data_IF_771312454935
#
_entry.id   IF_771312454935
#
_cell.length_a   1.000
_cell.length_b   1.000
_cell.length_c   1.000
_cell.angle_alpha   90.00
_cell.angle_beta   90.00
_cell.angle_gamma   90.00
#
_symmetry.space_group_name_H-M   'P 1'
#
loop_
_entity.id
_entity.type
_entity.pdbx_description
1 polymer ?
#
# COMPACT_ATOMS: atom_id res chain seq x y z
N UNK A 1 3.82 47.51 -36.81
CA UNK A 1 3.57 46.19 -36.47
C UNK A 1 3.15 45.66 -34.92
N UNK A 2 2.28 45.95 -34.20
CA UNK A 2 2.25 45.72 -33.05
C UNK A 2 2.46 44.34 -32.44
N UNK A 3 3.27 43.70 -31.87
CA UNK A 3 3.38 41.78 -31.50
C UNK A 3 2.14 42.17 -30.12
N UNK A 4 1.26 41.77 -30.21
CA UNK A 4 0.07 41.19 -29.63
C UNK A 4 1.09 40.29 -28.34
N UNK A 5 1.44 40.69 -27.26
CA UNK A 5 2.46 40.04 -26.10
C UNK A 5 0.72 39.25 -25.48
N UNK A 6 0.58 38.04 -25.95
CA UNK A 6 -0.46 37.09 -25.47
C UNK A 6 0.31 36.85 -23.71
N UNK A 7 -0.76 37.01 -22.91
CA UNK A 7 -0.47 36.67 -21.49
C UNK A 7 -0.36 35.32 -21.64
N UNK A 8 0.88 34.17 -21.44
CA UNK A 8 1.02 33.02 -21.12
C UNK A 8 1.08 33.24 -19.55
N UNK A 9 0.03 32.05 -18.92
CA UNK A 9 -0.14 31.47 -17.54
C UNK A 9 1.22 30.42 -17.68
N UNK A 10 2.30 30.62 -16.59
CA UNK A 10 2.69 29.49 -16.59
C UNK A 10 1.95 28.33 -15.49
N UNK A 11 1.84 27.25 -16.18
CA UNK A 11 0.93 26.49 -14.71
C UNK A 11 1.81 25.39 -14.66
N UNK A 12 2.77 25.22 -13.31
CA UNK A 12 3.20 23.97 -12.75
C UNK A 12 2.17 22.74 -12.60
N UNK A 13 1.90 22.06 -13.10
CA UNK A 13 1.16 20.60 -13.62
C UNK A 13 2.01 19.62 -12.65
N UNK A 14 1.52 18.84 -11.26
CA UNK A 14 2.03 17.82 -10.87
C UNK A 14 0.69 16.86 -10.75
N UNK A 15 1.31 15.33 -11.44
CA UNK A 15 0.60 13.78 -11.54
C UNK A 15 0.57 13.53 -10.25
N UNK A 16 0.07 12.82 -9.18
CA UNK A 16 0.06 12.32 -8.25
C UNK A 16 -0.21 10.92 -8.35
N UNK A 17 -0.29 9.89 -7.25
CA UNK A 17 -0.52 8.36 -7.90
C UNK A 17 -1.91 8.47 -7.15
N UNK A 18 -3.30 7.98 -7.34
CA UNK A 18 -4.40 7.72 -6.97
C UNK A 18 -4.14 6.53 -6.12
N UNK A 19 -3.19 5.87 -5.84
CA UNK A 19 -3.53 4.69 -5.02
C UNK A 19 -2.04 4.74 -4.13
N UNK A 20 -2.11 4.05 -2.71
CA UNK A 20 -0.78 3.40 -1.89
C UNK A 20 -0.07 2.14 -2.88
N UNK A 21 1.17 2.17 -2.08
CA UNK A 21 1.65 0.75 -1.90
C UNK A 21 2.27 0.61 -0.92
N UNK A 22 2.37 -0.77 -0.73
CA UNK A 22 2.82 -1.75 0.52
C UNK A 22 4.10 -2.37 0.15
N UNK A 23 5.47 -2.20 0.67
CA UNK A 23 6.32 -3.15 0.02
C UNK A 23 6.22 -3.92 1.33
N UNK A 24 6.76 -5.17 1.41
CA UNK A 24 6.68 -6.01 2.58
C UNK A 24 8.09 -6.43 3.01
N UNK A 25 8.59 -6.63 3.75
CA UNK A 25 9.71 -7.05 4.39
C UNK A 25 9.62 -8.54 5.13
N UNK A 26 9.89 -9.79 4.43
CA UNK A 26 10.24 -10.78 5.22
C UNK A 26 10.99 -11.78 5.08
N UNK A 27 12.10 -12.55 5.97
CA UNK A 27 12.49 -13.19 6.06
C UNK A 27 12.33 -14.57 6.47
N UNK A 28 11.76 -15.91 6.45
CA UNK A 28 10.88 -17.04 6.51
C UNK A 28 11.76 -17.83 7.12
N UNK A 29 13.35 -17.49 7.19
CA UNK A 29 14.11 -18.33 7.79
C UNK A 29 13.86 -17.91 9.31
N UNK A 30 13.65 -16.56 9.77
CA UNK A 30 13.23 -15.36 10.88
C UNK A 30 12.09 -15.61 11.64
N UNK A 31 11.29 -15.53 10.50
CA UNK A 31 9.96 -15.67 10.86
C UNK A 31 9.01 -16.08 10.92
N UNK A 32 9.47 -17.58 10.67
CA UNK A 32 8.81 -18.50 10.80
C UNK A 32 7.72 -18.79 9.60
N UNK A 33 7.55 -17.79 9.25
CA UNK A 33 6.23 -17.48 7.97
C UNK A 33 6.96 -17.62 6.48
N UNK A 34 6.38 -17.89 5.44
CA UNK A 34 6.33 -18.52 4.05
C UNK A 34 5.12 -17.69 3.37
N UNK A 35 5.09 -16.48 3.75
CA UNK A 35 3.86 -15.50 2.17
C UNK A 35 3.41 -16.08 0.99
N UNK A 36 2.54 -16.73 0.85
CA UNK A 36 2.22 -17.33 -0.66
C UNK A 36 1.08 -16.30 -1.19
N UNK A 37 0.12 -15.46 -0.42
CA UNK A 37 -0.73 -14.91 -1.15
C UNK A 37 -0.62 -13.57 -0.16
N UNK A 38 -1.16 -11.86 -0.19
CA UNK A 38 -1.35 -10.94 0.10
C UNK A 38 -2.83 -10.53 -0.60
N UNK A 39 -3.27 -10.32 0.35
CA UNK A 39 -4.88 -9.34 0.06
C UNK A 39 -5.18 -8.18 0.54
N UNK A 40 -5.84 -7.49 0.97
CA UNK A 40 -6.77 -6.39 2.09
C UNK A 40 -8.50 -6.66 2.15
N UNK A 41 -8.79 -6.47 3.47
CA UNK A 41 -10.14 -6.44 3.98
C UNK A 41 -9.85 -4.98 4.49
N UNK A 42 -11.17 -4.66 4.41
CA UNK A 42 -12.22 -3.49 4.41
C UNK A 42 -11.37 -2.26 3.82
N UNK A 43 -11.18 -2.79 2.16
CA UNK A 43 -11.05 -1.55 1.42
C UNK A 43 -11.89 -0.92 0.57
N UNK A 44 -11.59 0.05 0.33
CA UNK A 44 -12.33 1.15 -0.82
C UNK A 44 -11.89 0.62 -2.16
N UNK A 45 -13.48 0.51 -2.66
CA UNK A 45 -13.52 0.15 -3.92
C UNK A 45 -12.62 0.88 -5.11
N UNK A 46 -12.54 2.47 -4.68
CA UNK A 46 -12.13 3.28 -6.04
C UNK A 46 -11.95 4.80 -5.44
N UNK A 47 -11.35 5.57 -5.95
CA UNK A 47 -11.56 6.93 -5.66
C UNK A 47 -12.00 7.91 -6.77
N UNK A 48 -12.72 8.92 -6.76
CA UNK A 48 -12.32 9.95 -7.98
C UNK A 48 -11.24 10.24 -8.35
N UNK A 49 -10.88 11.05 -9.54
CA UNK A 49 -9.24 11.68 -9.85
C UNK A 49 -9.35 12.75 -9.16
N UNK A 50 -9.83 14.08 -9.48
CA UNK A 50 -10.01 15.27 -9.51
C UNK A 50 -11.10 15.88 -8.31
N UNK A 51 -10.92 16.49 -6.80
CA UNK A 51 -9.56 15.94 -6.34
C UNK A 51 -9.75 14.16 -6.20
N UNK A 52 -8.65 13.43 -5.62
CA UNK A 52 -8.44 12.41 -5.49
C UNK A 52 -9.39 11.99 -4.04
N UNK A 53 -10.69 11.40 -4.00
CA UNK A 53 -11.39 10.75 -2.69
C UNK A 53 -11.73 9.23 -3.02
N UNK A 54 -12.05 8.54 -2.15
CA UNK A 54 -12.51 7.10 -1.60
C UNK A 54 -14.08 7.26 -2.03
N UNK A 55 -14.02 6.42 -3.00
CA UNK A 55 -15.19 5.91 -3.30
C UNK A 55 -16.02 5.92 -1.71
N UNK A 56 -17.78 6.49 -2.25
CA UNK A 56 -19.13 5.82 -1.01
C UNK A 56 -18.48 6.93 -0.19
N UNK A 57 -19.20 6.65 1.50
CA UNK A 57 -19.67 7.56 2.07
C UNK A 57 -17.99 7.53 3.38
N UNK A 58 -18.39 8.44 4.33
CA UNK A 58 -16.95 9.18 5.27
C UNK A 58 -17.80 8.70 6.22
N UNK A 59 -17.81 8.15 7.59
CA UNK A 59 -17.66 6.81 7.45
C UNK A 59 -18.15 5.81 6.10
N UNK A 60 -17.87 4.40 5.98
CA UNK A 60 -18.24 3.72 4.72
C UNK A 60 -19.84 3.35 5.35
N UNK A 61 -20.97 3.07 4.37
CA UNK A 61 -21.86 2.57 4.71
C UNK A 61 -22.09 0.54 4.46
N UNK A 62 -22.63 0.02 5.20
CA UNK A 62 -22.51 -1.28 4.97
C UNK A 62 -22.92 -2.10 3.43
N UNK A 63 -21.36 -2.44 3.15
CA UNK A 63 -21.46 -3.40 1.72
C UNK A 63 -20.59 -2.19 0.58
N UNK A 64 -20.17 -0.97 1.24
CA UNK A 64 -19.54 0.12 0.50
C UNK A 64 -17.52 -0.59 0.73
N UNK A 65 -17.17 -1.23 1.83
CA UNK A 65 -15.91 -1.61 1.98
C UNK A 65 -15.93 -3.14 1.62
N UNK A 66 -14.56 -3.37 0.71
CA UNK A 66 -14.43 -5.00 -0.01
C UNK A 66 -13.48 -5.53 0.63
N UNK A 67 -13.04 -6.75 0.29
CA UNK A 67 -12.04 -7.50 0.53
C UNK A 67 -11.46 -7.64 -0.99
N UNK A 68 -10.08 -7.19 -1.11
CA UNK A 68 -9.48 -7.38 -2.48
C UNK A 68 -9.52 -8.88 -2.75
N UNK A 69 -9.35 -9.32 -4.11
CA UNK A 69 -8.57 -10.21 -4.61
C UNK A 69 -7.42 -10.91 -3.94
N UNK A 70 -7.38 -11.71 -3.61
CA UNK A 70 -6.05 -12.48 -3.46
C UNK A 70 -4.87 -12.63 -4.46
N UNK A 71 -3.72 -12.26 -4.11
CA UNK A 71 -2.72 -11.64 -5.22
C UNK A 71 -1.32 -12.85 -4.99
N UNK A 72 -1.07 -13.63 -5.69
CA UNK A 72 0.20 -14.39 -5.01
C UNK A 72 1.42 -13.47 -5.30
N UNK A 73 2.19 -13.61 -4.02
CA UNK A 73 3.24 -12.84 -3.20
C UNK A 73 4.44 -13.82 -3.76
N UNK A 74 4.89 -13.25 -5.11
CA UNK A 74 5.74 -13.82 -5.90
C UNK A 74 6.75 -13.03 -5.88
N UNK A 75 7.08 -11.90 -5.83
CA UNK A 75 7.99 -10.91 -6.33
C UNK A 75 9.60 -11.03 -5.93
N UNK A 76 10.13 -10.20 -6.26
CA UNK A 76 11.52 -10.54 -6.34
C UNK A 76 12.06 -10.61 -4.82
N UNK A 77 12.71 -11.48 -3.91
CA UNK A 77 12.88 -11.53 -2.69
C UNK A 77 12.00 -12.14 -1.66
N UNK A 78 10.88 -12.40 -2.36
CA UNK A 78 9.61 -12.42 -1.41
C UNK A 78 10.46 -13.76 -0.51
N UNK A 79 10.09 -13.60 0.52
CA UNK A 79 10.22 -13.91 1.94
C UNK A 79 11.79 -14.37 2.32
N UNK A 80 12.40 -13.68 1.70
CA UNK A 80 14.37 -13.66 1.77
C UNK A 80 14.92 -12.55 1.82
N UNK A 81 13.83 -11.28 2.61
CA UNK A 81 14.23 -10.05 2.32
C UNK A 81 13.17 -8.94 2.22
N UNK A 82 12.92 -7.87 1.00
CA UNK A 82 12.09 -7.01 1.02
C UNK A 82 11.64 -7.14 -0.11
N UNK A 83 10.46 -7.68 -0.50
CA UNK A 83 9.68 -7.46 -1.68
C UNK A 83 8.76 -5.93 -2.05
N UNK A 84 9.70 -5.18 -2.90
CA UNK A 84 9.15 -3.93 -3.48
C UNK A 84 7.43 -4.08 -4.06
N UNK A 85 6.74 -3.26 -3.83
CA UNK A 85 5.24 -3.58 -4.80
C UNK A 85 4.30 -4.70 -4.80
N UNK A 86 4.70 -4.79 -3.30
CA UNK A 86 4.19 -6.16 -3.23
C UNK A 86 2.57 -6.32 -2.90
N UNK A 87 2.19 -4.77 -3.12
CA UNK A 87 0.31 -5.07 -3.00
C UNK A 87 -0.06 -3.11 -3.27
N UNK A 88 -1.45 -3.04 -3.73
CA UNK A 88 -1.32 -1.67 -4.25
C UNK A 88 -3.28 -1.51 -3.62
N UNK A 89 -3.51 -0.57 -2.89
CA UNK A 89 -4.46 0.00 -2.87
C UNK A 89 -5.02 1.58 -2.89
N UNK A 90 -6.49 1.27 -2.70
CA UNK A 90 -7.15 2.88 -3.00
C UNK A 90 -7.29 3.25 -1.39
N UNK A 91 -6.99 4.91 -1.18
CA UNK A 91 -6.38 5.33 0.12
C UNK A 91 -7.80 4.91 1.19
N UNK A 92 -7.00 4.36 2.32
CA UNK A 92 -8.14 3.92 3.61
C UNK A 92 -8.27 4.92 4.64
N UNK A 93 -9.56 5.28 5.37
CA UNK A 93 -9.25 6.18 6.54
C UNK A 93 -9.32 5.48 7.69
N UNK A 94 -8.42 5.73 8.58
CA UNK A 94 -8.48 5.43 9.83
C UNK A 94 -9.70 4.23 10.57
N UNK A 95 -11.18 5.06 9.96
CA UNK A 95 -12.47 5.34 10.37
C UNK A 95 -13.01 3.36 9.89
N UNK A 96 -11.97 2.99 8.38
CA UNK A 96 -12.97 2.17 7.77
C UNK A 96 -11.91 1.45 8.55
N UNK A 97 -11.21 1.04 9.41
CA UNK A 97 -10.66 -0.07 9.79
C UNK A 97 -9.68 -1.24 9.03
N UNK A 98 -9.19 -1.13 7.51
CA UNK A 98 -8.56 -1.26 6.60
C UNK A 98 -7.17 -2.36 7.59
N UNK A 99 -6.82 -3.61 6.44
CA UNK A 99 -6.13 -4.41 7.60
C UNK A 99 -5.12 -5.23 5.66
N UNK A 100 -4.17 -5.49 5.80
CA UNK A 100 -3.43 -6.80 4.83
C UNK A 100 -4.01 -8.14 5.40
N UNK A 101 -4.43 -8.76 4.67
CA UNK A 101 -4.54 -10.08 4.57
C UNK A 101 -3.22 -11.25 3.81
N UNK A 102 -2.26 -11.19 5.14
CA UNK A 102 -0.98 -12.72 4.48
C UNK A 102 -1.59 -13.93 4.54
N UNK A 103 -1.58 -14.62 3.95
CA UNK A 103 -1.89 -15.57 4.13
C UNK A 103 -0.22 -16.59 3.31
N UNK A 104 -0.37 -17.97 3.91
CA UNK A 104 1.21 -18.87 3.87
C UNK A 104 0.92 -20.03 4.90
N UNK A 105 2.52 -20.32 4.79
CA UNK A 105 2.83 -21.64 5.39
C UNK A 105 3.50 -21.24 7.13
N UNK A 106 3.32 -21.71 7.70
CA UNK A 106 3.93 -21.54 9.00
C UNK A 106 4.62 -22.68 9.29
N UNK A 107 5.83 -22.79 9.87
CA UNK A 107 6.34 -23.74 10.26
C UNK A 107 7.55 -23.40 11.42
N UNK A 108 7.22 -23.95 12.89
CA UNK A 108 7.86 -23.88 14.08
C UNK A 108 9.49 -24.12 13.61
N UNK A 109 9.70 -25.07 12.92
CA UNK A 109 11.17 -25.21 12.59
C UNK A 109 11.21 -25.85 11.30
N UNK A 110 11.66 -25.17 10.52
CA UNK A 110 12.36 -25.41 9.18
C UNK A 110 11.80 -27.20 8.39
N UNK A 111 11.91 -28.05 9.46
CA UNK A 111 11.42 -29.16 9.12
C UNK A 111 10.73 -30.03 9.50
N UNK A 112 9.83 -28.88 10.45
CA UNK A 112 8.03 -29.62 11.09
C UNK A 112 7.12 -29.40 9.66
N UNK A 113 5.89 -29.96 10.02
CA UNK A 113 4.67 -29.91 9.08
C UNK A 113 4.58 -28.50 8.81
N UNK A 114 4.42 -27.86 7.96
CA UNK A 114 3.63 -26.80 7.67
C UNK A 114 2.09 -26.63 7.55
N UNK A 115 1.63 -25.53 8.19
CA UNK A 115 0.29 -25.51 8.76
C UNK A 115 0.17 -23.86 7.63
N UNK A 116 -0.91 -23.47 7.01
CA UNK A 116 -1.47 -23.16 6.41
C UNK A 116 -2.46 -21.78 7.53
N UNK A 117 -1.87 -20.74 7.26
CA UNK A 117 -2.08 -19.65 8.56
C UNK A 117 -2.50 -18.24 7.39
N UNK A 118 -3.65 -17.81 7.93
CA UNK A 118 -4.15 -16.56 7.77
C UNK A 118 -3.80 -15.08 8.73
N UNK A 119 -3.43 -14.50 8.45
CA UNK A 119 -2.76 -13.30 10.05
C UNK A 119 -3.57 -11.50 9.18
N UNK A 120 -4.15 -11.14 10.26
CA UNK A 120 -4.48 -9.63 9.53
C UNK A 120 -3.60 -8.90 9.87
N UNK A 121 -3.22 -7.88 9.62
CA UNK A 121 -2.21 -7.24 9.98
C UNK A 121 -2.78 -5.84 9.89
N UNK A 122 -3.28 -4.76 11.06
CA UNK A 122 -4.18 -3.88 11.22
C UNK A 122 -2.93 -2.90 10.77
N UNK A 123 -3.64 -1.45 9.97
CA UNK A 123 -3.05 -0.22 9.64
C UNK A 123 -3.20 0.14 11.00
N UNK A 124 -2.30 0.14 11.72
CA UNK A 124 -2.28 1.03 12.96
C UNK A 124 -0.38 1.06 13.40
N UNK A 125 -0.37 2.15 13.94
CA UNK A 125 1.50 2.20 14.04
C UNK A 125 1.41 2.15 15.79
N UNK A 126 2.55 1.06 16.01
CA UNK A 126 2.17 0.78 17.40
C UNK A 126 3.84 1.92 18.14
N UNK A 127 3.03 2.50 19.38
CA UNK A 127 4.13 3.26 19.89
C UNK A 127 3.86 3.22 21.12
N UNK A 128 5.15 2.67 22.10
CA UNK A 128 5.02 2.16 23.48
C UNK A 128 3.99 1.16 23.35
N UNK A 129 3.73 -0.25 22.98
CA UNK A 129 3.03 -0.87 23.62
C UNK A 129 1.32 -0.25 22.82
N UNK A 130 0.81 0.65 22.76
CA UNK A 130 -0.44 1.37 22.02
C UNK A 130 -0.74 1.38 20.73
N UNK A 131 -1.09 0.63 20.04
CA UNK A 131 -1.68 0.78 18.42
C UNK A 131 -2.75 1.89 18.38
N UNK A 132 -2.16 3.19 17.52
CA UNK A 132 -3.23 3.88 16.81
C UNK A 132 -3.30 3.57 15.14
N UNK A 133 -4.34 3.90 15.10
CA UNK A 133 -5.32 3.45 13.63
C UNK A 133 -4.14 4.53 13.23
N UNK A 134 -4.06 4.75 11.51
CA UNK A 134 -3.57 5.47 10.82
C UNK A 134 -4.18 5.23 9.35
N UNK A 135 -4.22 6.45 8.59
CA UNK A 135 -5.15 6.61 7.68
C UNK A 135 -3.79 5.81 6.88
N UNK A 136 -4.03 5.21 5.08
CA UNK A 136 -3.57 5.09 3.83
C UNK A 136 -4.06 5.47 3.14
N UNK A 137 -2.87 6.99 2.54
CA UNK A 137 -3.45 7.80 1.38
C UNK A 137 -2.82 7.06 0.35
N UNK A 138 -3.39 7.95 -0.25
CA UNK A 138 -2.97 7.80 -2.09
C UNK A 138 -1.29 8.93 -2.16
N UNK A 139 -0.78 8.39 -2.93
CA UNK A 139 0.59 8.67 -3.40
C UNK A 139 2.17 8.29 -2.32
N UNK A 140 1.28 7.07 -1.28
CA UNK A 140 2.44 7.00 -0.34
C UNK A 140 3.06 5.57 -0.28
N UNK A 141 4.06 5.42 0.09
CA UNK A 141 4.37 3.99 -0.18
C UNK A 141 4.22 3.70 1.73
N UNK A 142 4.25 1.60 2.07
CA UNK A 142 3.99 1.64 3.24
C UNK A 142 4.81 0.32 3.42
N UNK A 143 6.01 0.16 3.93
CA UNK A 143 6.77 -0.94 4.70
C UNK A 143 6.48 -1.47 5.68
N UNK A 144 5.79 -2.82 5.75
CA UNK A 144 5.29 -3.73 6.58
C UNK A 144 6.40 -4.49 6.89
N UNK A 145 6.99 -4.20 8.14
CA UNK A 145 8.28 -5.26 8.48
C UNK A 145 7.55 -6.37 9.15
N UNK A 146 7.66 -7.88 8.86
CA UNK A 146 7.62 -8.87 9.95
C UNK A 146 8.76 -9.23 10.68
N UNK A 147 8.31 -9.89 11.90
CA UNK A 147 9.62 -9.60 12.45
C UNK A 147 9.26 -11.74 13.11
N UNK A 148 8.43 -12.04 13.27
CA UNK A 148 8.13 -13.00 13.99
C UNK A 148 6.22 -13.50 13.68
N UNK A 149 6.67 -14.97 14.00
CA UNK A 149 4.82 -15.88 13.49
C UNK A 149 4.74 -16.89 14.28
N UNK A 150 3.93 -17.12 14.99
CA UNK A 150 3.23 -18.33 15.67
C UNK A 150 1.75 -18.46 15.01
N UNK A 151 1.69 -19.84 15.09
CA UNK A 151 0.27 -20.08 14.22
C UNK A 151 -0.88 -19.01 14.69
N UNK A 152 -1.23 -18.06 15.56
CA UNK A 152 -1.90 -17.60 15.94
C UNK A 152 -1.99 -16.06 15.60
N UNK A 153 -0.50 -16.05 15.52
CA UNK A 153 -0.29 -14.74 15.93
C UNK A 153 0.72 -14.58 15.16
N UNK A 154 1.02 -13.01 14.29
CA UNK A 154 1.96 -12.35 13.59
C UNK A 154 2.61 -11.05 13.84
N UNK A 155 3.65 -11.08 14.41
CA UNK A 155 4.54 -9.78 14.69
C UNK A 155 4.86 -8.91 13.67
N UNK A 156 3.96 -7.80 13.25
CA UNK A 156 4.79 -7.09 12.16
C UNK A 156 4.26 -5.43 12.48
N UNK A 157 5.22 -4.32 12.37
CA UNK A 157 5.25 -3.53 12.14
C UNK A 157 5.53 -2.19 10.60
N UNK A 158 4.32 -1.40 10.73
CA UNK A 158 3.96 -0.72 9.13
C UNK A 158 4.90 0.80 9.95
N UNK A 159 5.74 1.00 8.76
CA UNK A 159 6.37 2.18 8.71
C UNK A 159 5.94 3.03 7.48
N UNK A 160 5.52 4.18 7.39
CA UNK A 160 5.47 5.55 6.40
C UNK A 160 7.02 5.68 6.27
N UNK A 161 6.77 5.55 4.32
CA UNK A 161 7.76 6.11 3.78
C UNK A 161 7.21 6.85 2.57
N UNK A 162 7.83 8.15 2.46
CA UNK A 162 7.22 9.18 1.24
C UNK A 162 7.91 8.48 -0.10
N UNK A 163 6.87 8.32 -1.07
CA UNK A 163 7.11 8.18 -1.99
C UNK A 163 7.42 9.19 -3.04
N UNK A 164 9.17 9.17 -3.39
CA UNK A 164 9.95 9.95 -3.84
C UNK A 164 8.44 10.58 -4.97
N UNK A 165 8.59 11.78 -5.45
CA UNK A 165 7.81 12.48 -6.65
C UNK A 165 8.78 11.78 -7.94
N UNK A 166 7.90 11.03 -8.79
CA UNK A 166 8.34 10.74 -10.29
C UNK A 166 9.50 11.67 -10.88
N UNK A 167 10.46 11.39 -11.37
CA UNK A 167 11.41 12.16 -12.44
C UNK A 167 10.79 12.99 -13.19
N UNK A 168 11.40 14.32 -13.19
CA UNK A 168 11.21 15.43 -14.18
C UNK A 168 10.28 14.88 -15.43
N UNK A 169 9.08 15.30 -15.56
CA UNK A 169 8.83 15.19 -17.04
C UNK A 169 8.74 16.24 -17.64
N UNK A 170 9.63 16.16 -18.60
CA UNK A 170 10.56 17.08 -19.88
C UNK A 170 9.24 18.05 -19.89
N UNK A 171 9.58 19.55 -19.72
CA UNK A 171 9.20 20.69 -20.28
C UNK A 171 8.49 19.92 -21.55
N UNK A 172 7.41 20.31 -21.78
CA UNK A 172 6.42 20.53 -23.17
C UNK A 172 6.73 21.46 -23.87
N UNK A 173 7.77 21.24 -24.97
CA UNK A 173 7.64 22.46 -26.06
C UNK A 173 6.59 22.63 -26.68
N UNK A 174 5.71 23.29 -26.75
CA UNK A 174 4.66 23.44 -28.04
C UNK A 174 5.26 23.89 -29.37
N UNK A 175 5.09 22.94 -30.22
CA UNK A 175 5.63 23.17 -31.59
C UNK A 175 4.45 23.91 -32.41
N UNK A 176 4.83 25.42 -31.90
CA UNK A 176 4.26 26.14 -32.76
C UNK A 176 4.36 26.59 -34.00
N UNK A 177 3.33 25.73 -35.27
CA UNK A 177 3.20 25.27 -35.85
C UNK A 177 3.33 26.61 -36.66
N UNK A 178 4.21 26.38 -37.89
CA UNK A 178 4.67 27.60 -38.71
C UNK A 178 3.44 28.20 -39.10
#
# INVERSE_FOLDING_TARGET
>A
REYSMGTYVRLNVSLTRAVARFDIVNDATKSHFTITDISMGNGRQGVTLFPIRPTGDVPATNGQLITYPYRLFDGLNANAGTTTKAFYCYPCKAIDAGFLILKGLYTMNLTDEKKEVSYRIPFERVTDGNGTRIEINHNHRYTVQITEADPFELTANIRLVDWETGDYIDDYEPDNGL
#
